data_IF_513247309550
#
_entry.id   IF_513247309550
#
_cell.length_a   1.000
_cell.length_b   1.000
_cell.length_c   1.000
_cell.angle_alpha   90.00
_cell.angle_beta   90.00
_cell.angle_gamma   90.00
#
_symmetry.space_group_name_H-M   'P 1'
#
loop_
_entity.id
_entity.type
_entity.pdbx_description
1 polymer ?
#
# COMPACT_ATOMS: atom_id res chain seq x y z
N UNK A 1 -50.59 -5.28 0.69
CA UNK A 1 -50.30 -6.67 0.87
C UNK A 1 -48.72 -7.35 1.60
N UNK A 2 -48.78 -7.48 2.79
CA UNK A 2 -47.81 -8.13 3.54
C UNK A 2 -47.78 -9.59 3.82
N UNK A 3 -47.87 -10.81 3.28
CA UNK A 3 -47.85 -11.69 2.91
C UNK A 3 -46.71 -13.08 2.82
N UNK A 4 -45.19 -12.09 2.87
CA UNK A 4 -44.29 -12.71 2.59
C UNK A 4 -42.79 -12.53 3.22
N UNK A 5 -42.35 -12.19 4.84
CA UNK A 5 -41.73 -11.84 5.59
C UNK A 5 -41.27 -13.37 6.18
N UNK A 6 -41.32 -14.46 5.27
CA UNK A 6 -40.91 -15.56 5.94
C UNK A 6 -39.86 -16.55 5.02
N UNK A 7 -39.67 -16.52 4.11
CA UNK A 7 -39.08 -17.23 2.95
C UNK A 7 -37.76 -16.74 2.65
N UNK A 8 -38.07 -15.70 2.36
CA UNK A 8 -36.54 -14.74 1.88
C UNK A 8 -35.93 -13.96 2.58
N UNK A 9 -35.16 -14.61 3.34
CA UNK A 9 -33.96 -13.99 3.92
C UNK A 9 -32.98 -12.67 2.87
N UNK A 10 -33.28 -11.58 3.37
CA UNK A 10 -31.95 -10.28 2.84
C UNK A 10 -31.84 -10.79 1.19
N UNK A 11 -32.88 -10.21 0.37
CA UNK A 11 -32.79 -10.02 -0.75
C UNK A 11 -33.82 -8.91 -1.53
N UNK A 12 -34.05 -7.90 -0.60
CA UNK A 12 -34.60 -6.70 -1.50
C UNK A 12 -34.00 -5.78 -1.91
N UNK A 13 -32.82 -5.91 -2.40
CA UNK A 13 -32.17 -4.83 -2.81
C UNK A 13 -32.49 -5.40 -4.79
N UNK A 14 -32.47 -6.59 -4.93
CA UNK A 14 -32.21 -7.16 -6.27
C UNK A 14 -33.29 -7.09 -6.79
N UNK A 15 -34.82 -7.20 -6.69
CA UNK A 15 -35.64 -7.21 -7.38
C UNK A 15 -36.56 -6.16 -7.73
N UNK A 16 -35.15 -4.58 -8.14
CA UNK A 16 -35.37 -3.63 -8.67
C UNK A 16 -35.20 -3.33 -10.36
N UNK A 17 -34.84 -4.54 -10.97
CA UNK A 17 -34.16 -4.29 -12.43
C UNK A 17 -33.66 -5.35 -13.10
N UNK A 18 -35.40 -6.18 -13.11
CA UNK A 18 -35.78 -7.10 -13.95
C UNK A 18 -37.00 -6.24 -14.66
N UNK A 19 -37.16 -5.47 -15.79
CA UNK A 19 -38.06 -5.20 -17.09
C UNK A 19 -38.94 -6.37 -17.14
N UNK A 20 -39.85 -5.50 -16.52
CA UNK A 20 -41.69 -6.43 -16.59
C UNK A 20 -41.95 -7.40 -15.23
N UNK A 21 -42.77 -6.57 -14.47
CA UNK A 21 -43.19 -7.02 -13.29
C UNK A 21 -44.64 -8.64 -13.76
N UNK A 22 -44.97 -8.06 -14.88
CA UNK A 22 -46.31 -8.98 -15.37
C UNK A 22 -45.80 -10.35 -15.68
N UNK A 23 -44.29 -10.82 -15.94
CA UNK A 23 -43.58 -12.27 -15.97
C UNK A 23 -43.70 -12.94 -15.11
N UNK A 24 -42.96 -12.53 -13.76
CA UNK A 24 -43.14 -13.08 -12.18
C UNK A 24 -44.53 -13.39 -12.20
N UNK A 25 -45.56 -12.39 -12.53
CA UNK A 25 -46.67 -13.10 -11.42
C UNK A 25 -47.29 -14.17 -12.42
N UNK A 26 -47.07 -14.49 -13.65
CA UNK A 26 -47.88 -15.51 -14.39
C UNK A 26 -46.95 -16.54 -14.00
N UNK A 27 -45.58 -16.80 -14.06
CA UNK A 27 -44.76 -17.60 -13.48
C UNK A 27 -45.49 -19.01 -12.25
N UNK A 28 -45.32 -17.45 -11.13
CA UNK A 28 -46.37 -18.17 -9.81
C UNK A 28 -47.33 -18.43 -10.16
N UNK A 29 -49.06 -18.00 -10.67
CA UNK A 29 -49.96 -18.26 -10.90
C UNK A 29 -49.75 -19.85 -11.83
N UNK A 30 -49.05 -20.14 -12.44
CA UNK A 30 -49.05 -21.02 -13.28
C UNK A 30 -48.29 -22.74 -12.26
N UNK A 31 -47.69 -22.03 -10.99
CA UNK A 31 -46.85 -22.30 -9.66
C UNK A 31 -48.37 -23.20 -9.00
N UNK A 32 -49.08 -22.48 -8.94
CA UNK A 32 -50.53 -22.67 -8.10
C UNK A 32 -51.25 -23.23 -8.80
N UNK A 33 -51.42 -23.28 -9.94
CA UNK A 33 -52.13 -24.12 -10.65
C UNK A 33 -51.53 -25.38 -11.26
N UNK A 34 -50.82 -25.63 -11.22
CA UNK A 34 -50.31 -27.39 -11.42
C UNK A 34 -49.70 -27.89 -10.49
N UNK A 35 -49.30 -27.33 -8.85
CA UNK A 35 -48.95 -27.93 -7.49
C UNK A 35 -50.26 -28.01 -6.85
N UNK A 36 -50.62 -29.14 -6.08
CA UNK A 36 -51.40 -29.37 -4.97
C UNK A 36 -51.04 -29.72 -3.85
N UNK A 37 -49.88 -30.31 -3.82
CA UNK A 37 -48.94 -30.49 -2.69
C UNK A 37 -47.99 -29.80 -2.24
N UNK A 38 -47.83 -29.70 -1.11
CA UNK A 38 -46.83 -28.62 -0.61
C UNK A 38 -45.56 -28.48 -0.61
N UNK A 39 -44.95 -29.87 -0.86
CA UNK A 39 -43.61 -30.51 -1.16
C UNK A 39 -42.88 -30.18 -2.64
N UNK A 40 -44.54 -30.34 -3.94
CA UNK A 40 -44.71 -29.69 -5.07
C UNK A 40 -44.70 -28.39 -5.23
N UNK A 41 -45.04 -27.75 -4.65
CA UNK A 41 -45.07 -26.49 -4.55
C UNK A 41 -43.27 -25.45 -4.03
N UNK A 42 -42.89 -26.52 -3.30
CA UNK A 42 -41.65 -25.89 -2.35
C UNK A 42 -40.85 -26.56 -3.83
N UNK A 43 -40.91 -27.52 -4.36
CA UNK A 43 -39.38 -27.74 -5.48
C UNK A 43 -39.80 -26.57 -6.62
N UNK A 44 -40.90 -26.34 -7.13
CA UNK A 44 -41.15 -25.83 -8.11
C UNK A 44 -40.99 -23.85 -7.69
N UNK A 45 -40.31 -23.95 -6.81
CA UNK A 45 -40.39 -22.74 -6.44
C UNK A 45 -38.63 -22.50 -6.52
N UNK A 46 -37.88 -23.60 -5.46
CA UNK A 46 -36.68 -23.82 -5.33
C UNK A 46 -36.59 -23.74 -7.12
N UNK A 47 -36.82 -24.23 -8.39
CA UNK A 47 -36.43 -24.17 -9.43
C UNK A 47 -36.55 -22.85 -9.68
N UNK A 48 -37.39 -21.89 -9.30
CA UNK A 48 -37.89 -20.62 -10.17
C UNK A 48 -36.92 -19.98 -9.71
N UNK A 49 -36.57 -20.35 -8.44
CA UNK A 49 -35.30 -18.89 -7.92
C UNK A 49 -33.99 -19.68 -8.54
N UNK A 50 -34.00 -21.02 -8.64
CA UNK A 50 -32.29 -20.93 -9.59
C UNK A 50 -32.42 -20.75 -10.60
N UNK A 51 -33.53 -20.97 -11.91
CA UNK A 51 -33.44 -20.22 -12.90
C UNK A 51 -33.53 -19.33 -12.85
N UNK A 52 -33.62 -17.99 -11.88
CA UNK A 52 -33.98 -16.44 -12.05
C UNK A 52 -32.57 -16.02 -11.44
N UNK A 53 -32.11 -17.16 -10.64
CA UNK A 53 -30.71 -16.58 -9.91
C UNK A 53 -29.91 -16.57 -11.22
N UNK A 54 -29.93 -17.98 -11.77
CA UNK A 54 -29.01 -17.84 -13.12
C UNK A 54 -28.92 -17.00 -14.41
N UNK A 55 -30.22 -16.55 -14.51
CA UNK A 55 -30.60 -15.35 -15.54
C UNK A 55 -29.75 -14.08 -15.04
N UNK A 56 -30.29 -13.86 -13.51
CA UNK A 56 -29.33 -12.64 -13.03
C UNK A 56 -28.12 -12.92 -13.29
N UNK A 57 -27.30 -13.58 -12.75
CA UNK A 57 -25.96 -13.96 -13.10
C UNK A 57 -25.33 -13.20 -14.59
N UNK A 58 -26.46 -14.37 -15.13
CA UNK A 58 -25.95 -13.93 -16.58
C UNK A 58 -26.28 -12.73 -16.80
N UNK A 59 -26.75 -12.04 -16.85
CA UNK A 59 -27.58 -10.42 -16.96
C UNK A 59 -26.74 -9.32 -16.02
N UNK A 60 -26.00 -9.86 -14.74
CA UNK A 60 -25.29 -9.38 -13.93
C UNK A 60 -23.46 -9.19 -15.08
N UNK A 61 -23.68 -10.66 -14.81
CA UNK A 61 -22.25 -10.90 -15.86
C UNK A 61 -21.94 -10.59 -17.47
N UNK A 62 -22.98 -10.09 -18.12
CA UNK A 62 -23.05 -9.16 -19.08
C UNK A 62 -23.16 -7.93 -19.00
N UNK A 63 -24.04 -7.27 -18.28
CA UNK A 63 -23.72 -5.82 -17.70
C UNK A 63 -22.28 -5.66 -17.43
N UNK A 64 -21.80 -6.43 -16.37
CA UNK A 64 -20.79 -6.21 -15.80
C UNK A 64 -19.63 -6.25 -17.27
N UNK A 65 -19.71 -6.75 -18.20
CA UNK A 65 -18.66 -7.44 -19.55
C UNK A 65 -19.27 -5.87 -20.39
N UNK A 66 -19.88 -5.28 -20.30
CA UNK A 66 -20.20 -4.17 -21.38
C UNK A 66 -20.39 -3.03 -20.58
N UNK A 67 -20.36 -2.76 -19.32
CA UNK A 67 -19.33 -1.62 -18.56
C UNK A 67 -17.87 -1.43 -18.34
N UNK A 68 -17.42 -2.62 -17.96
CA UNK A 68 -16.15 -2.95 -17.93
C UNK A 68 -15.65 -2.88 -19.33
N UNK A 69 -15.69 -3.07 -20.45
CA UNK A 69 -15.43 -2.70 -21.98
C UNK A 69 -15.46 -1.29 -21.92
N UNK A 70 -16.32 -0.72 -21.66
CA UNK A 70 -16.88 0.96 -21.44
C UNK A 70 -15.85 2.15 -20.54
N UNK A 71 -15.21 1.63 -19.82
CA UNK A 71 -14.30 1.90 -18.33
C UNK A 71 -12.63 2.47 -19.24
N UNK A 72 -12.87 3.49 -18.95
CA UNK A 72 -11.42 4.05 -18.87
C UNK A 72 -10.04 3.00 -17.70
N UNK A 73 -9.15 2.84 -18.26
CA UNK A 73 -8.23 2.33 -17.66
C UNK A 73 -8.14 2.59 -15.92
N UNK A 74 -7.99 4.43 -15.40
CA UNK A 74 -8.49 4.85 -14.07
C UNK A 74 -9.66 4.36 -13.58
N UNK A 75 -10.63 4.25 -14.28
CA UNK A 75 -11.94 3.73 -13.75
C UNK A 75 -11.57 2.07 -13.56
N UNK A 76 -11.14 1.64 -14.14
CA UNK A 76 -10.75 0.08 -14.16
C UNK A 76 -9.81 -0.54 -12.90
N UNK A 77 -8.97 0.09 -12.96
CA UNK A 77 -7.97 0.06 -11.70
C UNK A 77 -8.52 0.34 -10.30
N UNK A 78 -9.35 1.21 -10.34
CA UNK A 78 -10.09 1.99 -8.92
C UNK A 78 -11.34 1.30 -8.56
N UNK A 79 -12.04 0.89 -10.33
CA UNK A 79 -13.05 -0.38 -9.36
C UNK A 79 -12.71 -2.12 -8.91
N UNK A 80 -11.60 -2.39 -8.90
CA UNK A 80 -10.90 -3.47 -8.39
C UNK A 80 -10.96 -3.52 -7.21
N UNK A 81 -11.14 -2.59 -6.21
CA UNK A 81 -11.17 -2.32 -4.93
C UNK A 81 -11.68 -3.50 -4.33
N UNK A 82 -11.82 -4.36 -4.04
CA UNK A 82 -11.94 -5.61 -2.74
C UNK A 82 -11.05 -7.32 -3.42
N UNK A 83 -10.52 -7.19 -2.65
CA UNK A 83 -9.68 -8.45 -2.47
C UNK A 83 -9.26 -9.46 -3.82
N UNK A 84 -9.52 -8.56 -4.98
CA UNK A 84 -8.70 -9.29 -6.38
C UNK A 84 -7.47 -8.26 -6.81
N UNK A 85 -7.14 -7.29 -5.84
CA UNK A 85 -6.62 -6.19 -5.64
C UNK A 85 -4.95 -7.03 -6.00
N UNK A 86 -4.53 -7.47 -4.62
CA UNK A 86 -3.26 -7.83 -5.01
C UNK A 86 -2.64 -8.36 -6.13
N UNK A 87 -3.44 -9.48 -6.62
CA UNK A 87 -2.87 -9.87 -7.74
C UNK A 87 -3.08 -9.45 -8.85
N UNK A 88 -3.74 -8.36 -9.52
CA UNK A 88 -4.17 -7.80 -10.11
C UNK A 88 -2.63 -6.70 -10.29
N UNK A 89 -2.42 -5.69 -9.20
CA UNK A 89 -1.57 -5.12 -8.76
C UNK A 89 -0.20 -5.49 -9.11
N UNK A 90 0.16 -7.07 -8.71
CA UNK A 90 1.24 -7.68 -8.68
C UNK A 90 1.43 -8.15 -10.08
N UNK A 91 0.80 -8.33 -10.80
CA UNK A 91 0.70 -8.46 -12.11
C UNK A 91 1.10 -7.63 -13.20
N UNK A 92 1.15 -6.52 -12.73
CA UNK A 92 1.29 -5.40 -13.30
C UNK A 92 2.59 -5.17 -13.30
N UNK A 93 3.44 -5.06 -11.75
CA UNK A 93 4.69 -5.10 -11.27
C UNK A 93 5.66 -5.83 -12.14
N UNK A 94 5.06 -7.12 -11.94
CA UNK A 94 5.84 -7.82 -12.59
C UNK A 94 5.98 -8.27 -14.37
N UNK A 95 5.18 -7.80 -15.20
CA UNK A 95 4.66 -7.32 -15.84
C UNK A 95 5.93 -6.04 -16.79
N UNK A 96 6.24 -5.07 -15.55
CA UNK A 96 6.94 -4.39 -16.16
C UNK A 96 8.40 -4.75 -16.07
N UNK A 97 8.51 -5.24 -14.64
CA UNK A 97 9.72 -5.57 -14.41
C UNK A 97 10.34 -7.00 -15.91
N UNK A 98 9.51 -7.72 -16.36
CA UNK A 98 9.65 -8.39 -17.27
C UNK A 98 10.20 -7.76 -18.97
N UNK A 99 9.49 -6.29 -19.38
CA UNK A 99 9.42 -5.83 -19.95
C UNK A 99 10.92 -5.20 -19.65
N UNK A 100 11.04 -4.23 -18.77
CA UNK A 100 12.51 -3.82 -18.78
C UNK A 100 13.52 -4.82 -18.44
N UNK A 101 13.91 -6.39 -18.19
CA UNK A 101 14.50 -7.47 -17.86
C UNK A 101 14.55 -7.54 -19.48
N UNK A 102 13.43 -8.00 -19.95
CA UNK A 102 13.90 -8.48 -22.09
C UNK A 102 14.58 -6.70 -22.24
N UNK A 103 14.83 -5.99 -22.04
CA UNK A 103 15.27 -4.69 -22.89
C UNK A 103 16.91 -4.70 -22.43
N UNK A 104 17.05 -4.65 -20.86
CA UNK A 104 18.33 -4.85 -20.50
C UNK A 104 19.05 -6.14 -20.72
N UNK A 105 18.69 -7.62 -21.00
CA UNK A 105 18.79 -8.83 -20.95
C UNK A 105 19.21 -8.72 -23.01
N UNK A 106 18.97 -7.65 -23.55
CA UNK A 106 19.08 -8.27 -24.93
C UNK A 106 20.05 -8.74 -25.06
N UNK A 107 20.29 -10.22 -26.42
CA UNK A 107 21.75 -10.84 -26.40
C UNK A 107 21.93 -11.54 -25.08
N UNK A 108 21.55 -11.96 -24.29
CA UNK A 108 22.07 -12.80 -23.00
C UNK A 108 20.89 -13.47 -22.71
N UNK A 109 19.84 -13.44 -22.90
CA UNK A 109 18.47 -14.25 -22.17
C UNK A 109 17.24 -14.44 -23.92
N UNK A 110 16.65 -15.42 -23.83
CA UNK A 110 15.80 -15.93 -24.70
C UNK A 110 14.75 -15.35 -23.61
N UNK A 111 13.71 -15.08 -24.36
CA UNK A 111 12.37 -14.86 -24.04
C UNK A 111 11.38 -15.75 -24.29
N UNK A 112 10.50 -16.92 -23.72
CA UNK A 112 9.61 -18.18 -24.34
C UNK A 112 8.01 -17.08 -24.23
N UNK A 113 7.74 -16.23 -23.42
CA UNK A 113 6.63 -15.65 -22.69
C UNK A 113 6.94 -14.47 -22.39
N UNK A 114 5.65 -13.99 -21.85
CA UNK A 114 5.53 -12.73 -20.76
C UNK A 114 6.17 -12.68 -19.62
N UNK A 115 6.15 -14.20 -18.77
CA UNK A 115 6.45 -14.40 -17.60
C UNK A 115 8.13 -15.55 -17.38
N UNK A 116 8.27 -15.68 -18.19
CA UNK A 116 9.81 -16.60 -18.20
C UNK A 116 10.88 -16.44 -19.16
N UNK A 117 12.07 -16.66 -19.06
CA UNK A 117 13.09 -16.39 -20.08
C UNK A 117 14.47 -17.28 -19.79
N UNK A 118 14.97 -17.95 -20.22
CA UNK A 118 16.45 -18.81 -20.10
C UNK A 118 17.70 -17.58 -20.29
N UNK A 119 18.29 -17.59 -19.35
CA UNK A 119 19.25 -16.64 -19.07
C UNK A 119 20.79 -17.69 -19.70
N UNK A 120 21.50 -17.02 -20.26
CA UNK A 120 22.93 -17.51 -20.79
C UNK A 120 23.90 -17.10 -20.59
N UNK A 121 23.92 -15.52 -20.54
CA UNK A 121 24.88 -15.07 -20.18
C UNK A 121 24.77 -13.87 -18.92
N UNK A 122 25.57 -13.66 -17.89
CA UNK A 122 25.50 -12.50 -16.74
C UNK A 122 25.48 -11.18 -17.50
N UNK A 123 25.10 -10.25 -17.04
CA UNK A 123 25.25 -8.90 -16.84
C UNK A 123 26.97 -8.94 -16.35
N UNK A 124 27.08 -7.39 -16.91
CA UNK A 124 28.82 -7.59 -16.26
C UNK A 124 28.68 -7.01 -15.12
N UNK A 125 28.21 -6.52 -14.12
CA UNK A 125 27.97 -5.77 -13.00
C UNK A 125 26.65 -7.69 -12.10
N UNK A 126 26.67 -8.57 -12.68
CA UNK A 126 26.26 -9.57 -11.78
C UNK A 126 27.34 -10.42 -11.12
N UNK A 127 27.08 -10.30 -10.08
CA UNK A 127 27.95 -11.78 -8.98
C UNK A 127 27.51 -13.15 -9.79
N UNK A 128 28.57 -14.01 -10.75
CA UNK A 128 28.37 -15.25 -10.90
C UNK A 128 28.31 -16.33 -9.52
N UNK A 129 28.61 -15.84 -8.45
CA UNK A 129 28.19 -16.56 -7.10
C UNK A 129 26.44 -16.52 -6.93
N UNK A 130 26.30 -15.56 -6.93
CA UNK A 130 24.62 -15.45 -6.50
C UNK A 130 23.88 -15.35 -7.18
N UNK A 131 24.20 -15.36 -8.92
CA UNK A 131 23.05 -15.61 -9.97
C UNK A 131 23.35 -16.66 -10.90
N UNK A 132 22.48 -17.89 -11.00
CA UNK A 132 22.67 -19.29 -11.58
C UNK A 132 22.26 -18.74 -12.84
N UNK A 133 22.90 -19.10 -13.87
CA UNK A 133 22.63 -19.54 -15.12
C UNK A 133 21.10 -20.65 -15.32
N UNK A 134 20.39 -20.29 -16.29
CA UNK A 134 19.22 -21.02 -16.71
C UNK A 134 18.05 -20.73 -16.53
N UNK A 135 16.81 -21.59 -16.54
CA UNK A 135 15.39 -20.51 -16.47
C UNK A 135 14.90 -20.11 -15.25
N UNK A 136 14.59 -18.89 -15.80
CA UNK A 136 13.58 -18.29 -14.66
C UNK A 136 12.37 -17.64 -15.04
N UNK A 137 11.40 -17.70 -13.95
CA UNK A 137 10.24 -17.71 -13.88
C UNK A 137 9.54 -16.90 -13.12
N UNK A 138 8.37 -16.34 -13.22
CA UNK A 138 7.55 -15.19 -12.08
C UNK A 138 7.07 -16.13 -10.99
N UNK A 139 7.11 -15.62 -10.39
CA UNK A 139 6.50 -16.73 -8.89
C UNK A 139 4.83 -17.25 -9.20
N UNK A 140 4.26 -17.93 -8.85
CA UNK A 140 3.33 -18.77 -8.42
C UNK A 140 2.69 -19.66 -9.70
N UNK A 141 3.90 -20.09 -10.68
CA UNK A 141 4.14 -21.40 -11.51
C UNK A 141 5.23 -22.24 -11.09
N UNK A 142 4.22 -23.45 -11.49
CA UNK A 142 4.57 -25.23 -10.90
C UNK A 142 5.80 -25.37 -11.84
N UNK A 143 6.96 -25.13 -11.69
CA UNK A 143 8.36 -25.18 -12.31
C UNK A 143 9.77 -25.70 -11.47
N UNK A 144 10.27 -26.55 -12.13
CA UNK A 144 11.85 -26.41 -11.54
C UNK A 144 12.65 -25.18 -11.94
N UNK A 145 12.31 -24.27 -12.06
CA UNK A 145 12.67 -22.66 -12.50
C UNK A 145 12.63 -21.86 -11.12
N UNK A 146 14.09 -21.00 -11.48
CA UNK A 146 14.62 -19.84 -10.47
C UNK A 146 13.49 -18.87 -10.59
N UNK A 147 13.16 -18.76 -9.42
CA UNK A 147 11.97 -17.63 -9.59
C UNK A 147 12.61 -16.55 -9.13
N UNK A 148 12.17 -15.55 -10.36
CA UNK A 148 12.11 -14.26 -10.83
C UNK A 148 11.77 -12.89 -9.97
N UNK A 149 11.56 -12.42 -9.10
CA UNK A 149 11.14 -11.01 -8.84
C UNK A 149 12.10 -10.39 -7.94
N UNK A 150 11.34 -8.80 -7.87
CA UNK A 150 11.88 -7.53 -7.77
C UNK A 150 13.13 -7.63 -6.93
N UNK A 151 13.14 -8.79 -5.84
CA UNK A 151 13.82 -8.65 -4.84
C UNK A 151 15.31 -9.48 -5.05
N UNK A 152 15.12 -10.25 -6.37
CA UNK A 152 15.78 -10.82 -7.01
C UNK A 152 17.46 -10.18 -7.19
N UNK A 153 18.63 -10.55 -7.15
CA UNK A 153 19.66 -10.16 -7.22
C UNK A 153 20.15 -9.58 -8.66
N UNK A 154 19.80 -10.79 -9.68
CA UNK A 154 19.71 -10.50 -10.73
C UNK A 154 18.39 -9.09 -11.15
N UNK A 155 17.44 -8.72 -11.00
CA UNK A 155 16.19 -8.11 -10.82
C UNK A 155 16.87 -6.84 -10.37
N UNK A 156 17.20 -6.81 -9.49
CA UNK A 156 18.40 -5.27 -8.81
C UNK A 156 19.68 -4.87 -9.40
N UNK A 157 20.01 -5.86 -10.28
CA UNK A 157 21.33 -5.46 -11.11
C UNK A 157 20.58 -4.84 -12.08
N UNK A 158 19.45 -5.67 -13.24
CA UNK A 158 18.75 -4.91 -14.41
C UNK A 158 18.44 -3.53 -14.16
N UNK A 159 17.75 -3.51 -13.04
CA UNK A 159 17.19 -1.70 -12.42
C UNK A 159 17.92 -1.16 -12.33
N UNK A 160 19.42 -1.27 -11.28
CA UNK A 160 20.17 -0.30 -11.71
C UNK A 160 20.87 -0.17 -12.67
N UNK A 161 21.82 -0.96 -13.69
CA UNK A 161 21.78 -0.90 -15.51
C UNK A 161 20.77 0.20 -15.76
N UNK A 162 19.45 -0.08 -15.80
CA UNK A 162 18.61 0.62 -16.53
C UNK A 162 18.82 2.22 -15.94
N UNK A 163 18.70 2.16 -14.22
CA UNK A 163 18.57 3.82 -13.34
C UNK A 163 19.91 4.54 -14.13
N UNK A 164 21.21 3.84 -14.33
CA UNK A 164 22.74 4.06 -14.32
C UNK A 164 22.66 4.56 -15.79
N UNK A 165 21.64 4.65 -16.93
CA UNK A 165 21.80 4.19 -18.34
C UNK A 165 22.11 5.76 -18.63
N UNK A 166 23.34 6.68 -19.39
CA UNK A 166 23.05 7.61 -19.38
C UNK A 166 22.45 7.77 -20.74
N UNK A 167 20.98 8.91 -20.87
CA UNK A 167 19.78 8.93 -21.81
C UNK A 167 20.11 10.28 -22.33
N UNK A 168 20.75 10.35 -23.86
CA UNK A 168 20.66 11.73 -24.31
C UNK A 168 19.03 12.49 -24.29
N UNK A 169 18.64 14.05 -24.32
CA UNK A 169 17.65 13.84 -24.35
C UNK A 169 16.78 13.78 -26.08
N UNK A 170 15.71 13.10 -25.88
CA UNK A 170 15.37 12.34 -27.44
C UNK A 170 14.23 13.22 -27.47
N UNK A 171 13.83 12.74 -29.26
CA UNK A 171 12.09 13.45 -29.07
C UNK A 171 11.66 11.82 -29.33
N UNK A 172 10.24 11.81 -28.32
CA UNK A 172 9.30 10.81 -28.65
C UNK A 172 8.25 11.09 -29.47
N UNK A 173 8.02 10.10 -29.71
CA UNK A 173 6.64 10.43 -30.75
C UNK A 173 5.32 9.17 -29.79
N UNK A 174 4.56 9.11 -28.96
CA UNK A 174 3.86 8.37 -28.20
C UNK A 174 2.35 8.54 -29.07
N UNK A 175 2.07 7.01 -29.70
CA UNK A 175 0.67 6.81 -30.14
C UNK A 175 0.01 6.26 -29.03
N UNK A 176 -1.04 7.19 -29.05
CA UNK A 176 -2.56 6.98 -28.30
C UNK A 176 -3.54 5.57 -28.96
N UNK A 177 -3.35 5.79 -29.88
CA UNK A 177 -4.61 4.47 -30.93
C UNK A 177 -3.70 3.04 -30.68
N UNK A 178 -2.52 3.07 -30.42
CA UNK A 178 -1.93 1.66 -30.25
C UNK A 178 -2.02 1.34 -28.87
N UNK A 179 -2.46 2.20 -27.97
CA UNK A 179 -2.67 1.43 -26.29
C UNK A 179 -4.05 0.32 -26.32
N UNK A 180 -3.80 -0.57 -25.57
CA UNK A 180 -5.29 -1.24 -25.38
C UNK A 180 -6.07 -0.51 -24.62
N UNK A 181 -6.94 0.39 -25.03
CA UNK A 181 -7.79 0.59 -23.47
C UNK A 181 -7.76 2.46 -24.09
N UNK A 182 -9.26 3.31 -22.81
CA UNK A 182 -8.87 4.30 -23.10
C UNK A 182 -8.20 5.23 -21.97
N UNK A 183 -7.56 5.82 -22.36
CA UNK A 183 -6.72 6.46 -21.22
C UNK A 183 -6.97 8.41 -20.95
N UNK A 184 -8.57 8.57 -20.29
CA UNK A 184 -9.03 10.02 -21.06
C UNK A 184 -8.71 10.99 -19.91
N UNK A 185 -6.74 11.05 -19.40
CA UNK A 185 -7.03 11.86 -18.76
C UNK A 185 -5.95 12.63 -19.36
N UNK A 186 -5.40 11.99 -20.68
CA UNK A 186 -4.65 12.11 -22.13
C UNK A 186 -5.63 12.81 -23.46
N UNK A 187 -6.56 12.77 -23.13
CA UNK A 187 -7.28 13.11 -24.05
C UNK A 187 -7.40 14.90 -24.32
N UNK A 188 -6.94 15.28 -23.44
CA UNK A 188 -6.66 17.37 -23.46
C UNK A 188 -5.39 16.88 -24.13
N UNK A 189 -4.29 16.27 -24.16
CA UNK A 189 -3.14 16.40 -24.63
C UNK A 189 -3.16 15.52 -26.41
N UNK A 190 -4.03 15.57 -26.55
CA UNK A 190 -4.11 14.84 -27.79
C UNK A 190 -3.43 15.43 -29.07
N UNK A 191 -2.15 15.51 -29.56
CA UNK A 191 -1.93 16.69 -30.77
C UNK A 191 -1.34 17.61 -29.97
N UNK A 192 -1.10 17.02 -28.88
CA UNK A 192 0.11 18.18 -28.52
C UNK A 192 1.39 17.91 -27.91
N UNK A 193 2.37 19.14 -27.94
CA UNK A 193 3.88 18.42 -27.28
C UNK A 193 4.24 19.03 -26.49
N UNK A 194 5.17 18.49 -25.61
CA UNK A 194 6.25 19.35 -24.77
C UNK A 194 7.67 18.65 -24.20
N UNK A 195 7.90 18.95 -23.26
CA UNK A 195 8.77 18.16 -22.67
C UNK A 195 8.53 17.59 -21.19
N UNK A 196 9.16 16.33 -20.72
CA UNK A 196 9.06 15.55 -19.54
C UNK A 196 10.51 15.69 -19.31
N UNK A 197 10.66 15.64 -17.90
CA UNK A 197 11.72 15.29 -17.39
C UNK A 197 11.48 14.18 -15.69
N UNK A 198 12.36 12.64 -15.93
CA UNK A 198 11.66 12.39 -14.76
C UNK A 198 13.12 12.36 -13.87
N UNK A 199 12.94 12.77 -12.33
CA UNK A 199 14.33 12.48 -11.77
C UNK A 199 13.85 11.76 -10.54
N UNK A 200 14.57 10.96 -9.85
CA UNK A 200 14.41 9.89 -8.61
C UNK A 200 15.02 10.71 -7.63
N UNK A 201 14.28 11.03 -6.59
CA UNK A 201 14.57 11.65 -5.00
C UNK A 201 14.30 10.87 -4.11
N UNK A 202 16.07 10.36 -3.53
CA UNK A 202 16.09 9.51 -2.43
C UNK A 202 15.82 10.28 -1.19
N UNK A 203 15.34 10.28 -0.35
CA UNK A 203 15.24 10.77 1.03
C UNK A 203 15.50 10.20 2.28
N UNK A 204 16.46 9.60 2.98
CA UNK A 204 17.03 9.28 4.24
C UNK A 204 16.69 9.92 5.26
N UNK A 205 15.83 9.06 6.34
CA UNK A 205 14.98 9.93 7.21
C UNK A 205 15.00 8.51 8.28
N UNK A 206 14.57 8.84 9.15
CA UNK A 206 14.40 8.07 10.82
C UNK A 206 14.58 6.20 10.14
N UNK A 207 15.93 5.74 9.63
CA UNK A 207 16.61 4.42 9.66
C UNK A 207 15.29 3.88 8.30
N UNK A 208 14.64 4.84 7.27
CA UNK A 208 13.56 4.53 6.47
C UNK A 208 14.50 5.43 5.11
N UNK A 209 14.70 4.49 3.93
CA UNK A 209 15.40 4.99 2.47
C UNK A 209 13.89 5.19 2.18
N UNK A 210 13.56 6.29 1.18
CA UNK A 210 12.52 6.40 0.80
C UNK A 210 12.55 6.86 -0.95
N UNK A 211 12.19 6.22 -2.17
CA UNK A 211 12.34 6.83 -3.40
C UNK A 211 11.27 7.47 -3.58
N UNK A 212 11.23 8.40 -4.27
CA UNK A 212 9.78 9.18 -4.70
C UNK A 212 10.34 9.53 -6.89
N UNK A 213 9.42 9.42 -6.96
CA UNK A 213 9.47 9.93 -8.56
C UNK A 213 9.12 11.33 -8.61
N UNK A 214 9.83 12.19 -9.33
CA UNK A 214 9.57 13.75 -9.51
C UNK A 214 9.30 14.11 -10.89
N UNK A 215 7.98 14.05 -11.69
CA UNK A 215 7.50 14.51 -13.22
C UNK A 215 7.23 15.68 -13.26
N UNK A 216 8.28 16.28 -13.74
CA UNK A 216 8.36 17.60 -13.93
C UNK A 216 8.26 17.94 -15.79
N UNK A 217 6.98 17.90 -16.29
CA UNK A 217 6.39 18.09 -17.32
C UNK A 217 5.52 19.51 -18.01
N UNK A 218 5.80 20.15 -19.35
CA UNK A 218 5.08 21.35 -19.68
C UNK A 218 5.26 20.92 -21.17
N UNK A 219 3.90 21.42 -21.35
CA UNK A 219 3.56 21.08 -22.96
C UNK A 219 4.46 22.72 -23.35
N UNK A 220 4.14 22.67 -25.13
CA UNK A 220 4.87 23.50 -25.83
C UNK A 220 4.51 25.24 -25.43
N UNK A 221 2.91 25.31 -25.23
CA UNK A 221 2.57 26.57 -24.42
C UNK A 221 3.15 26.96 -23.00
N UNK A 222 3.98 25.69 -22.25
CA UNK A 222 4.69 26.08 -21.07
C UNK A 222 3.44 25.91 -19.62
N UNK A 223 2.30 25.69 -20.41
CA UNK A 223 1.25 24.74 -18.93
C UNK A 223 2.18 23.31 -18.53
N UNK A 224 2.11 23.57 -17.05
CA UNK A 224 2.24 21.88 -16.92
C UNK A 224 1.38 21.29 -16.60
N UNK A 225 1.87 19.51 -17.01
CA UNK A 225 1.24 18.51 -16.91
C UNK A 225 1.23 18.18 -15.51
N UNK A 226 0.00 17.54 -14.81
CA UNK A 226 0.00 16.85 -13.40
C UNK A 226 0.51 15.67 -13.51
N UNK A 227 0.91 14.96 -12.21
CA UNK A 227 1.77 13.56 -12.14
C UNK A 227 1.03 12.49 -12.60
N UNK A 228 -0.20 12.71 -13.19
CA UNK A 228 -1.12 11.52 -13.62
C UNK A 228 -0.80 11.56 -14.76
N UNK A 229 -1.08 12.54 -15.33
CA UNK A 229 -0.95 12.48 -17.19
C UNK A 229 0.83 12.61 -17.64
N UNK A 230 1.91 12.98 -16.91
CA UNK A 230 3.24 12.64 -17.41
C UNK A 230 3.24 11.34 -17.06
N UNK A 231 2.64 10.72 -16.03
CA UNK A 231 3.36 9.04 -15.39
C UNK A 231 1.89 7.98 -16.75
N UNK A 232 0.84 8.34 -17.16
CA UNK A 232 0.22 7.66 -18.08
C UNK A 232 0.95 8.20 -19.45
N UNK A 233 1.60 9.14 -19.85
CA UNK A 233 1.90 9.92 -20.98
C UNK A 233 3.12 8.37 -21.45
N UNK A 234 3.86 7.96 -20.33
CA UNK A 234 4.87 6.71 -20.14
C UNK A 234 4.44 5.48 -20.07
N UNK A 235 3.15 5.23 -19.90
CA UNK A 235 2.34 4.40 -20.53
C UNK A 235 2.03 3.72 -21.52
N UNK A 236 2.37 5.01 -22.82
CA UNK A 236 1.87 4.54 -23.98
C UNK A 236 2.85 4.09 -24.94
N UNK A 237 2.97 3.47 -26.23
CA UNK A 237 4.03 3.24 -26.56
C UNK A 237 4.57 4.22 -27.39
N UNK A 238 6.15 4.05 -27.68
CA UNK A 238 6.66 5.20 -28.09
C UNK A 238 7.54 4.97 -28.85
N UNK A 239 7.99 5.86 -29.71
CA UNK A 239 8.97 5.87 -30.93
C UNK A 239 9.94 7.19 -30.69
N UNK A 240 11.01 6.58 -31.10
CA UNK A 240 12.09 7.76 -31.14
C UNK A 240 12.29 8.45 -32.68
N UNK A 241 11.83 9.47 -33.01
CA UNK A 241 12.16 10.09 -33.82
C UNK A 241 13.23 11.37 -34.16
N UNK A 242 13.55 11.62 -32.55
CA UNK A 242 14.92 12.07 -33.11
C UNK A 242 16.01 11.31 -31.60
N UNK A 243 17.17 11.10 -31.81
CA UNK A 243 17.32 10.30 -30.70
C UNK A 243 18.14 11.78 -29.81
N UNK A 244 18.54 12.70 -30.81
CA UNK A 244 19.46 14.08 -29.97
C UNK A 244 18.57 14.75 -29.98
N UNK A 245 18.13 16.19 -29.01
CA UNK A 245 17.93 17.35 -29.40
C UNK A 245 18.06 18.28 -27.66
N UNK A 246 18.54 19.75 -28.73
CA UNK A 246 18.92 20.24 -27.33
C UNK A 246 17.60 20.93 -26.94
N UNK A 247 17.67 21.43 -25.64
CA UNK A 247 16.79 22.04 -25.19
C UNK A 247 17.34 23.63 -24.84
N UNK A 248 15.88 24.53 -24.64
CA UNK A 248 16.39 25.87 -24.46
C UNK A 248 16.50 25.77 -23.37
N UNK A 249 17.66 26.89 -22.77
CA UNK A 249 17.62 27.65 -21.30
C UNK A 249 16.66 27.43 -20.50
N UNK A 250 15.22 28.45 -21.15
CA UNK A 250 14.00 28.59 -20.34
C UNK A 250 12.92 27.49 -20.06
N UNK A 251 13.72 26.35 -21.29
CA UNK A 251 12.96 24.95 -21.18
C UNK A 251 13.32 24.33 -19.95
N UNK A 252 14.75 24.51 -19.83
CA UNK A 252 15.52 23.88 -18.87
C UNK A 252 15.23 24.33 -17.55
N UNK A 253 14.98 25.79 -17.56
CA UNK A 253 15.30 26.40 -16.25
C UNK A 253 13.22 25.87 -14.98
N UNK A 254 12.50 25.77 -16.34
CA UNK A 254 11.20 25.65 -15.92
C UNK A 254 11.09 24.52 -15.50
N UNK A 255 11.51 23.14 -16.04
CA UNK A 255 11.57 22.12 -15.51
C UNK A 255 12.78 21.62 -14.13
N UNK A 256 13.64 22.69 -14.07
CA UNK A 256 14.24 22.69 -12.42
C UNK A 256 13.51 23.26 -11.80
N UNK A 257 12.66 24.54 -11.74
CA UNK A 257 11.82 25.13 -11.01
C UNK A 257 10.72 24.24 -10.78
N UNK A 258 9.95 23.51 -11.46
CA UNK A 258 8.68 22.19 -11.14
C UNK A 258 9.35 21.19 -10.19
N UNK A 259 10.79 20.78 -10.04
CA UNK A 259 11.21 19.62 -9.62
C UNK A 259 11.54 20.39 -8.38
N UNK A 260 12.44 21.44 -8.15
CA UNK A 260 12.47 22.23 -7.04
C UNK A 260 11.03 22.00 -6.12
N UNK A 261 9.90 22.73 -6.96
CA UNK A 261 8.76 22.47 -6.32
C UNK A 261 8.25 21.12 -5.88
N UNK A 262 8.61 20.15 -6.68
CA UNK A 262 7.93 18.29 -5.70
C UNK A 262 8.46 18.46 -5.06
N UNK A 263 10.15 18.65 -4.86
CA UNK A 263 10.92 18.11 -3.90
C UNK A 263 10.79 19.05 -2.53
N UNK A 264 10.76 20.51 -2.72
CA UNK A 264 10.27 20.94 -1.60
C UNK A 264 8.57 20.55 -0.68
N UNK A 265 7.64 20.00 -1.52
CA UNK A 265 6.42 20.07 -0.85
C UNK A 265 6.78 18.46 -0.11
N UNK A 266 7.54 17.80 -0.87
CA UNK A 266 7.58 16.30 -0.13
C UNK A 266 8.52 16.26 0.85
N UNK A 267 9.38 17.25 0.69
CA UNK A 267 10.15 17.13 2.01
C UNK A 267 9.05 17.76 3.30
N UNK A 268 8.57 18.79 2.56
CA UNK A 268 7.21 19.35 3.85
C UNK A 268 6.75 18.23 4.66
N UNK A 269 5.80 17.55 3.13
CA UNK A 269 5.27 16.26 3.79
C UNK A 269 6.03 14.75 4.57
N UNK A 270 7.04 14.39 4.14
CA UNK A 270 8.04 13.87 4.96
C UNK A 270 8.04 14.32 6.45
N UNK A 271 8.51 15.68 6.33
CA UNK A 271 8.67 16.27 7.81
C UNK A 271 7.76 16.60 8.54
N UNK A 272 5.72 16.76 8.05
CA UNK A 272 4.80 16.74 9.01
C UNK A 272 4.28 15.25 9.06
N UNK A 273 4.61 14.48 8.22
CA UNK A 273 4.46 12.96 8.63
C UNK A 273 5.48 12.45 9.65
N UNK A 274 6.52 13.10 10.16
CA UNK A 274 7.52 11.94 10.94
C UNK A 274 7.31 13.14 12.29
N UNK A 275 6.71 14.01 12.60
CA UNK A 275 6.39 15.12 13.24
C UNK A 275 4.93 14.50 13.99
N UNK A 276 4.08 14.30 13.48
CA UNK A 276 3.00 13.06 13.73
C UNK A 276 2.98 12.20 14.53
N UNK A 277 4.27 11.42 13.35
CA UNK A 277 4.59 9.94 14.28
C UNK A 277 5.50 10.41 15.65
N UNK A 278 6.24 11.32 15.65
CA UNK A 278 6.39 11.69 17.29
C UNK A 278 6.14 12.33 18.05
N UNK A 279 5.19 12.92 18.04
CA UNK A 279 4.06 13.22 19.27
C UNK A 279 3.39 12.26 19.26
N UNK A 280 2.85 10.99 18.41
CA UNK A 280 2.28 10.29 18.88
C UNK A 280 3.26 8.84 19.92
N UNK A 281 4.50 8.62 19.34
CA UNK A 281 5.39 7.78 20.41
C UNK A 281 5.58 8.12 21.43
N UNK A 282 5.48 9.90 21.63
CA UNK A 282 5.45 10.84 23.00
C UNK A 282 4.59 10.95 24.20
N UNK A 283 3.37 11.00 23.37
CA UNK A 283 2.21 10.81 23.65
C UNK A 283 1.80 9.30 24.55
N UNK A 284 2.09 8.23 24.12
CA UNK A 284 2.37 6.82 24.20
C UNK A 284 3.35 6.62 25.56
N UNK A 285 4.59 7.07 25.32
CA UNK A 285 5.49 7.20 26.29
C UNK A 285 4.79 7.61 27.94
N UNK A 286 3.88 8.89 27.48
CA UNK A 286 3.82 9.89 28.65
C UNK A 286 2.41 9.54 29.16
N UNK A 287 1.80 8.50 28.48
CA UNK A 287 0.49 7.73 28.86
C UNK A 287 0.76 6.34 29.93
N UNK A 288 1.85 5.73 29.67
CA UNK A 288 2.40 4.84 29.92
C UNK A 288 3.13 5.31 31.33
N UNK A 289 4.05 6.10 31.08
CA UNK A 289 4.53 6.32 32.61
C UNK A 289 3.39 6.83 33.58
N UNK A 290 2.74 7.68 33.30
CA UNK A 290 1.47 8.27 34.13
C UNK A 290 0.40 7.01 34.72
N UNK A 291 0.34 5.82 33.63
CA UNK A 291 -0.51 4.58 34.18
C UNK A 291 0.18 3.65 35.26
N UNK A 292 1.87 3.93 34.70
CA UNK A 292 2.69 2.74 35.48
C UNK A 292 3.04 3.58 36.85
N UNK A 293 2.77 4.63 36.70
CA UNK A 293 2.95 5.62 38.28
C UNK A 293 2.08 5.86 38.93
N UNK A 294 0.44 5.28 38.25
CA UNK A 294 -0.62 5.22 39.20
C UNK A 294 -0.84 4.15 40.01
N UNK A 295 -0.59 3.09 39.11
CA UNK A 295 -0.45 1.78 39.73
C UNK A 295 0.66 1.72 40.96
N UNK A 296 1.92 1.82 40.48
CA UNK A 296 2.99 1.53 42.12
C UNK A 296 2.12 2.93 42.94
N UNK A 297 1.93 3.86 42.82
CA UNK A 297 1.46 4.69 43.93
C UNK A 297 0.02 4.37 44.72
N UNK A 298 -0.86 3.34 43.85
CA UNK A 298 -1.98 2.90 44.46
C UNK A 298 -1.42 2.22 45.53
N UNK A 299 -0.81 0.67 44.90
CA UNK A 299 0.26 -0.38 45.73
C UNK A 299 1.24 0.21 47.12
N UNK A 300 1.65 1.26 47.00
CA UNK A 300 2.19 2.15 48.00
C UNK A 300 0.91 2.37 48.96
N UNK A 301 0.25 2.84 48.68
CA UNK A 301 -0.69 3.75 49.82
C UNK A 301 -1.37 2.55 50.17
N UNK A 302 -1.82 1.05 49.83
CA UNK A 302 -2.33 0.16 50.11
C UNK A 302 -1.70 -0.87 51.21
N UNK A 303 -0.42 -0.55 50.67
CA UNK A 303 0.51 -1.25 52.21
C UNK A 303 1.13 0.14 53.12
N UNK A 304 1.01 1.18 52.89
CA UNK A 304 0.78 1.84 54.11
C UNK A 304 -0.54 1.59 55.05
N UNK A 305 -1.35 1.25 54.27
CA UNK A 305 -2.80 1.32 55.33
C UNK A 305 -2.87 -0.06 55.87
N UNK A 306 -1.71 -1.50 55.14
CA UNK A 306 -1.72 -2.32 55.36
C UNK A 306 -1.07 -2.69 56.78
N UNK A 307 0.09 -1.75 57.00
CA UNK A 307 1.51 -1.70 58.13
C UNK A 307 0.47 -1.04 58.87
N UNK A 308 -0.56 0.10 58.79
CA UNK A 308 -0.97 0.79 59.78
C UNK A 308 -2.07 -0.22 60.75
N UNK A 309 -2.96 -1.36 60.55
CA UNK A 309 -3.32 -1.98 60.49
C UNK A 309 -3.26 -3.40 61.17
N UNK A 310 -1.77 -3.53 60.58
CA UNK A 310 -0.75 -4.25 61.29
C UNK A 310 -0.37 -3.71 62.61
N UNK A 311 0.24 -2.76 62.86
CA UNK A 311 0.78 -2.05 63.77
C UNK A 311 -0.39 -1.90 64.94
N UNK A 312 -1.89 -1.60 64.64
CA UNK A 312 -2.53 -1.57 65.73
C UNK A 312 -2.93 -3.69 66.41
N UNK A 313 -3.00 -4.29 65.02
CA UNK A 313 -3.59 -5.37 65.57
C UNK A 313 -2.25 -5.95 66.59
N UNK A 314 -0.54 -5.84 66.35
CA UNK A 314 0.20 -6.11 67.13
C UNK A 314 0.07 -5.27 68.11
N UNK A 315 -0.29 -3.77 68.18
CA UNK A 315 -0.14 -3.34 69.76
C UNK A 315 -1.72 -4.01 70.33
N UNK A 316 -3.05 -4.44 69.83
CA UNK A 316 -3.63 -4.96 70.44
C UNK A 316 -3.83 -6.78 70.89
N UNK A 317 -2.39 -7.17 70.68
CA UNK A 317 -2.39 -8.54 70.80
C UNK A 317 -2.23 -8.55 72.48
N UNK A 318 -3.03 -9.88 72.38
CA UNK A 318 -2.82 -9.85 74.40
C UNK A 318 -1.46 -11.04 74.45
N UNK A 319 -0.82 -12.00 73.66
CA UNK A 319 0.09 -12.11 74.09
C UNK A 319 1.68 -12.34 73.31
N UNK A 320 2.73 -12.22 74.06
CA UNK A 320 4.00 -11.63 73.55
C UNK A 320 4.03 -12.65 72.14
N UNK A 321 3.48 -14.05 71.78
CA UNK A 321 3.69 -14.55 70.19
C UNK A 321 3.02 -13.83 69.38
N UNK A 322 1.92 -13.30 69.49
CA UNK A 322 0.93 -12.94 68.68
C UNK A 322 1.51 -11.45 68.19
N UNK A 323 2.01 -10.37 69.55
CA UNK A 323 2.94 -8.95 69.17
C UNK A 323 3.86 -9.64 68.02
N UNK A 324 4.82 -10.52 68.65
CA UNK A 324 6.53 -10.71 67.61
C UNK A 324 5.96 -11.26 66.50
N UNK A 325 4.91 -11.93 65.99
CA UNK A 325 4.22 -11.88 64.61
C UNK A 325 3.42 -11.18 64.26
N UNK A 326 2.95 -10.05 64.97
CA UNK A 326 2.68 -8.70 64.58
C UNK A 326 3.56 -7.72 63.79
N UNK A 327 4.92 -7.76 64.80
CA UNK A 327 5.87 -7.10 64.01
C UNK A 327 6.98 -7.22 63.19
N UNK A 328 7.04 -8.67 63.01
CA UNK A 328 7.59 -9.00 61.58
C UNK A 328 6.96 -9.37 60.64
N UNK A 329 5.31 -9.57 60.69
CA UNK A 329 4.32 -8.90 59.44
C UNK A 329 4.42 -7.05 58.97
N UNK A 330 5.04 -6.51 60.27
CA UNK A 330 4.83 -4.64 59.89
C UNK A 330 6.36 -4.79 59.07
N UNK A 331 6.96 -5.44 59.85
CA UNK A 331 8.58 -5.16 59.07
C UNK A 331 8.75 -5.86 57.60
N UNK A 332 8.02 -7.08 57.13
CA UNK A 332 7.95 -7.40 55.84
C UNK A 332 7.22 -6.79 54.83
N UNK A 333 6.12 -6.06 55.33
CA UNK A 333 5.39 -5.09 54.90
C UNK A 333 6.17 -3.53 54.32
N UNK A 334 6.70 -3.45 55.73
CA UNK A 334 7.57 -2.05 55.01
C UNK A 334 9.09 -2.26 54.34
N UNK A 335 9.34 -3.29 54.11
CA UNK A 335 10.42 -4.07 53.29
C UNK A 335 9.76 -4.03 51.61
N UNK A 336 8.25 -4.45 51.46
CA UNK A 336 7.66 -4.64 50.35
C UNK A 336 7.52 -2.86 50.33
N UNK A 337 7.24 -2.36 50.98
CA UNK A 337 6.75 -0.93 50.31
C UNK A 337 8.32 -0.11 49.62
N UNK A 338 9.26 -0.25 50.48
CA UNK A 338 10.37 0.64 50.11
C UNK A 338 11.30 -0.11 48.58
N UNK A 339 10.48 -1.54 48.65
CA UNK A 339 11.00 -1.78 46.94
C UNK A 339 10.18 -1.55 45.90
N UNK A 340 8.71 -1.47 46.32
CA UNK A 340 7.84 -0.28 45.25
C UNK A 340 7.95 1.06 45.31
N UNK A 341 8.54 1.35 46.22
CA UNK A 341 8.99 2.97 46.13
C UNK A 341 10.43 3.26 45.01
N UNK A 342 11.37 2.09 45.80
CA UNK A 342 12.56 2.26 44.22
C UNK A 342 12.12 1.68 43.43
N UNK A 343 11.08 0.90 42.96
CA UNK A 343 10.51 0.48 41.23
C UNK A 343 9.73 1.97 40.81
N UNK A 344 9.54 2.59 41.55
CA UNK A 344 8.76 4.19 41.13
C UNK A 344 9.94 4.75 40.94
N UNK A 345 10.85 4.71 41.34
CA UNK A 345 11.88 5.77 40.64
C UNK A 345 12.82 4.87 39.55
N UNK A 346 12.91 3.92 39.46
CA UNK A 346 13.56 2.96 38.58
C UNK A 346 12.28 3.14 37.00
N UNK A 347 11.33 3.03 37.42
CA UNK A 347 10.46 3.20 36.51
C UNK A 347 10.05 4.56 35.68
N UNK A 348 10.42 6.05 36.45
CA UNK A 348 10.95 7.13 36.13
C UNK A 348 11.78 7.17 35.21
N UNK A 349 12.74 6.76 36.03
CA UNK A 349 14.29 7.16 35.36
C UNK A 349 14.45 6.45 33.89
N UNK A 350 14.16 5.10 33.56
CA UNK A 350 13.71 4.61 32.40
C UNK A 350 12.48 5.51 31.84
N UNK A 351 11.69 5.71 32.04
CA UNK A 351 11.10 6.52 30.65
C UNK A 351 11.32 7.79 30.87
N UNK A 352 12.25 8.53 31.68
CA UNK A 352 13.25 9.98 30.83
C UNK A 352 14.34 9.11 29.92
N UNK A 353 15.35 8.22 30.22
CA UNK A 353 15.86 7.63 29.22
C UNK A 353 15.15 7.80 28.13
N UNK A 354 14.03 6.47 28.12
CA UNK A 354 13.29 6.85 26.58
C UNK A 354 12.90 7.87 26.00
N UNK A 355 12.28 8.73 26.52
CA UNK A 355 12.18 10.11 26.65
C UNK A 355 13.65 10.76 25.40
N UNK A 356 14.54 10.77 26.35
CA UNK A 356 15.81 11.50 25.85
C UNK A 356 16.59 10.67 24.44
N UNK A 357 16.01 9.20 24.50
CA UNK A 357 16.54 7.92 23.00
C UNK A 357 15.86 8.91 22.19
N UNK A 358 14.51 9.28 22.53
CA UNK A 358 13.81 9.30 21.17
C UNK A 358 13.72 10.94 20.78
N UNK A 359 14.42 11.82 21.76
CA UNK A 359 15.06 13.05 21.49
C UNK A 359 16.23 13.15 21.00
N UNK A 360 17.57 12.33 21.20
CA UNK A 360 18.46 11.79 20.50
C UNK A 360 18.26 11.25 18.76
N UNK A 361 17.16 10.58 18.83
CA UNK A 361 16.73 10.05 17.39
C UNK A 361 16.23 11.56 16.66
N UNK A 362 15.95 12.23 16.82
CA UNK A 362 14.96 13.82 16.49
C UNK A 362 16.10 14.62 15.76
N UNK A 363 17.87 14.55 16.73
CA UNK A 363 18.35 15.40 16.57
C UNK A 363 19.17 14.85 15.64
N UNK A 364 19.40 13.97 15.88
CA UNK A 364 20.59 12.91 14.81
C UNK A 364 19.80 12.84 13.06
N UNK A 365 18.40 13.15 12.98
CA UNK A 365 18.01 12.89 11.99
C UNK A 365 16.95 14.26 11.61
N UNK A 366 17.27 14.97 11.83
CA UNK A 366 16.58 16.48 11.57
C UNK A 366 17.05 16.95 10.20
N UNK A 367 18.68 16.48 10.22
CA UNK A 367 19.72 16.70 8.97
C UNK A 367 18.94 15.41 8.04
N UNK A 368 17.89 15.77 7.72
CA UNK A 368 17.68 14.72 6.16
C UNK A 368 18.58 14.79 5.34
N UNK A 369 19.11 13.95 4.66
CA UNK A 369 20.22 14.15 3.65
C UNK A 369 18.78 13.39 2.62
N UNK A 370 18.89 14.05 1.03
CA UNK A 370 17.99 14.26 -0.03
C UNK A 370 19.42 13.59 -1.00
N UNK A 371 19.22 12.82 -2.07
CA UNK A 371 19.87 13.03 -3.39
C UNK A 371 18.67 12.73 -4.66
N UNK A 372 18.85 13.46 -5.71
CA UNK A 372 18.38 13.64 -6.68
C UNK A 372 19.30 13.56 -7.81
N UNK A 373 18.40 12.30 -8.27
CA UNK A 373 19.21 11.81 -9.81
C UNK A 373 18.36 11.82 -10.51
N UNK A 374 19.01 13.35 -11.55
CA UNK A 374 17.87 12.85 -12.86
C UNK A 374 17.86 11.82 -13.73
N UNK A 375 17.19 11.08 -13.91
CA UNK A 375 17.14 9.56 -14.84
C UNK A 375 16.70 9.82 -16.58
N UNK A 376 15.95 10.92 -17.08
CA UNK A 376 16.01 11.16 -18.46
C UNK A 376 15.14 12.71 -18.36
N UNK A 377 15.33 13.32 -19.21
CA UNK A 377 14.70 14.35 -20.24
C UNK A 377 14.39 13.80 -21.68
N UNK A 378 12.80 14.23 -21.59
CA UNK A 378 12.14 14.24 -23.49
C UNK A 378 11.79 15.01 -23.72
N UNK A 379 12.10 15.21 -24.87
CA UNK A 379 10.77 15.91 -26.00
C UNK A 379 9.69 14.73 -26.42
N UNK A 380 8.29 15.39 -26.09
CA UNK A 380 7.07 14.34 -26.54
C UNK A 380 6.30 14.86 -27.34
N UNK A 381 5.82 14.12 -28.06
CA UNK A 381 4.46 14.72 -28.72
C UNK A 381 3.08 13.16 -28.69
N UNK A 382 2.36 13.47 -28.48
CA UNK A 382 1.06 12.60 -28.44
C UNK A 382 0.33 12.48 -29.60
N UNK A 383 0.34 11.77 -30.45
CA UNK A 383 -0.29 11.82 -31.87
C UNK A 383 -1.41 10.85 -31.68
#
# INVERSE_FOLDING_TARGET
FKLFEGVFGTSDEVLGAIESGVDFEKRIADIYQRCRLPEDISAAFDQLQKELSDEIKAAMSDTRRKLLENFDDEVREKLKIREQDSQAILNQFEQRLMQLTRHELDGKADFFNHAAFDLYHLPKEADPGTIPLGRYELPRRSGDALTYRLGHPLAEVVIRQAKQRSLPTATLEFDYGAHDGKVSILEPLLGQRGVLSLSLLRVEALDQVEEHLLFAAITASGKSLDREQAQRLLSLPGQVIQPTVALSAAVTDALETLTDQQEAALHQTIAQRNATFFETEAAKLDAWADDLKVVLEREIKELDRQIKDAKRAATAALTLEEKLAGQKQVKELEKLRNQKRRSLFDAQDEVDEQRDRLIAQIEGKLEQTSELLRLFTIRWSLG
#
